data_IF_400491310127
#
_entry.id   IF_400491310127
#
_cell.length_a   1.000
_cell.length_b   1.000
_cell.length_c   1.000
_cell.angle_alpha   90.00
_cell.angle_beta   90.00
_cell.angle_gamma   90.00
#
_symmetry.space_group_name_H-M   'P 1'
#
loop_
_entity.id
_entity.type
_entity.pdbx_description
1 polymer ?
#
# COMPACT_ATOMS: atom_id res chain seq x y z
N UNK A 1 40.24 21.97 43.82
CA UNK A 1 39.78 20.43 43.00
C UNK A 1 38.46 20.90 42.43
N UNK A 2 37.97 21.09 41.39
CA UNK A 2 36.87 21.38 40.73
C UNK A 2 36.46 20.00 39.44
N UNK A 3 35.02 19.92 39.93
CA UNK A 3 34.09 18.74 39.04
C UNK A 3 34.64 18.79 37.81
N UNK A 4 34.56 17.36 37.31
CA UNK A 4 34.68 16.88 36.09
C UNK A 4 32.95 16.27 35.58
N UNK A 5 31.93 16.64 36.20
CA UNK A 5 30.71 16.37 36.31
C UNK A 5 30.33 16.95 34.95
N UNK A 6 30.54 18.08 33.89
CA UNK A 6 29.68 18.79 33.20
C UNK A 6 30.09 18.12 32.03
N UNK A 7 30.83 16.68 31.88
CA UNK A 7 30.88 16.65 30.26
C UNK A 7 30.06 15.18 30.08
N UNK A 8 29.69 14.77 31.18
CA UNK A 8 28.57 13.13 31.23
C UNK A 8 27.07 13.91 30.35
N UNK A 9 26.62 15.08 31.00
CA UNK A 9 24.79 15.16 30.33
C UNK A 9 25.06 15.17 28.63
N UNK A 10 25.98 15.51 27.85
CA UNK A 10 25.61 15.81 26.83
C UNK A 10 26.13 14.40 25.54
N UNK A 11 26.52 13.52 26.35
CA UNK A 11 26.62 12.38 25.59
C UNK A 11 25.11 11.46 25.60
N UNK A 12 23.97 11.49 26.73
CA UNK A 12 22.81 11.18 26.43
C UNK A 12 21.77 11.70 25.35
N UNK A 13 21.92 12.37 25.27
CA UNK A 13 21.15 13.39 24.06
C UNK A 13 20.71 12.98 22.73
N UNK A 14 22.63 12.57 22.55
CA UNK A 14 22.43 11.89 20.77
C UNK A 14 22.36 10.73 21.14
N UNK A 15 21.97 9.70 21.80
CA UNK A 15 21.46 8.24 21.88
C UNK A 15 20.01 8.05 21.98
N UNK A 16 18.67 9.12 21.57
CA UNK A 16 17.69 8.92 21.58
C UNK A 16 16.93 8.96 20.11
N UNK A 17 17.98 9.08 19.49
CA UNK A 17 17.24 9.10 17.90
C UNK A 17 17.66 8.57 16.78
N UNK A 18 17.90 7.02 17.27
CA UNK A 18 17.85 6.09 16.34
C UNK A 18 17.27 4.93 16.99
N UNK A 19 16.32 4.33 15.93
CA UNK A 19 15.54 3.19 16.39
C UNK A 19 14.02 3.41 16.80
N UNK A 20 13.23 3.41 16.34
CA UNK A 20 12.52 2.42 14.94
C UNK A 20 11.68 3.43 14.62
N UNK A 21 12.00 3.65 13.24
CA UNK A 21 11.08 3.93 11.99
C UNK A 21 10.75 2.21 11.49
N UNK A 22 9.20 2.09 11.65
CA UNK A 22 9.28 0.84 11.58
C UNK A 22 9.12 0.33 9.89
N UNK A 23 10.27 0.12 9.56
CA UNK A 23 9.80 -0.62 8.27
C UNK A 23 9.38 -1.58 8.31
N UNK A 24 8.17 -1.96 7.81
CA UNK A 24 7.88 -3.43 8.13
C UNK A 24 8.14 -3.66 6.83
N UNK A 25 8.87 -5.57 6.94
CA UNK A 25 9.50 -6.36 5.90
C UNK A 25 8.65 -6.37 5.03
N UNK A 26 6.99 -6.76 5.12
CA UNK A 26 5.80 -6.61 3.91
C UNK A 26 5.72 -5.84 2.98
N UNK A 27 6.60 -4.34 3.26
CA UNK A 27 5.93 -3.30 2.34
C UNK A 27 7.64 -3.99 1.17
N UNK A 28 8.65 -4.40 1.78
CA UNK A 28 9.89 -4.27 0.81
C UNK A 28 9.75 -5.83 -0.20
N UNK A 29 8.93 -6.74 0.52
CA UNK A 29 8.55 -8.12 -0.24
C UNK A 29 7.42 -8.10 -1.39
N UNK A 30 6.57 -6.97 -1.63
CA UNK A 30 5.20 -6.60 -1.97
C UNK A 30 6.30 -6.25 -3.77
N UNK A 31 6.86 -4.64 -3.38
CA UNK A 31 8.02 -3.91 -4.51
C UNK A 31 8.60 -4.86 -4.90
N UNK A 32 9.23 -5.74 -4.24
CA UNK A 32 10.39 -6.54 -5.01
C UNK A 32 9.79 -7.87 -6.19
N UNK A 33 8.76 -8.08 -6.00
CA UNK A 33 7.93 -9.33 -6.47
C UNK A 33 8.03 -8.78 -8.20
N UNK A 34 7.96 -9.83 -9.14
CA UNK A 34 8.39 -9.88 -10.11
C UNK A 34 7.04 -10.22 -11.05
N UNK A 35 6.14 -9.13 -11.05
CA UNK A 35 4.70 -9.55 -11.33
C UNK A 35 4.91 -9.64 -12.79
N UNK A 36 3.81 -10.59 -13.89
CA UNK A 36 3.37 -10.99 -14.61
C UNK A 36 2.72 -10.61 -15.66
N UNK A 37 2.83 -9.84 -16.82
CA UNK A 37 2.50 -8.98 -17.72
C UNK A 37 0.60 -10.28 -17.62
N UNK A 38 -0.18 -9.34 -17.84
CA UNK A 38 -1.86 -10.01 -17.85
C UNK A 38 -2.40 -9.09 -18.32
N UNK A 39 -3.63 -10.10 -19.16
CA UNK A 39 -4.24 -9.30 -20.47
C UNK A 39 -5.50 -8.81 -19.37
N UNK A 40 -6.31 -7.57 -19.67
CA UNK A 40 -7.36 -6.53 -19.33
C UNK A 40 -8.38 -8.07 -19.36
N UNK A 41 -8.46 -9.07 -20.49
CA UNK A 41 -9.52 -9.87 -20.81
C UNK A 41 -9.43 -11.07 -19.43
N UNK A 42 -8.28 -11.11 -19.14
CA UNK A 42 -8.39 -11.93 -17.53
C UNK A 42 -8.84 -11.13 -16.27
N UNK A 43 -10.21 -11.44 -16.51
CA UNK A 43 -10.81 -10.97 -14.91
C UNK A 43 -10.65 -11.48 -13.28
N UNK A 44 -9.88 -12.26 -13.62
CA UNK A 44 -9.74 -12.78 -12.26
C UNK A 44 -7.93 -13.42 -12.50
N UNK A 45 -6.97 -13.14 -11.53
CA UNK A 45 -5.64 -13.58 -11.17
C UNK A 45 -5.57 -14.44 -9.58
N UNK A 46 -5.88 -15.75 -10.00
CA UNK A 46 -6.41 -16.83 -9.24
C UNK A 46 -4.91 -17.38 -8.72
N UNK A 47 -3.55 -17.11 -9.02
CA UNK A 47 -2.26 -17.64 -9.04
C UNK A 47 -1.94 -16.52 -7.94
N UNK A 48 -2.39 -15.49 -8.24
CA UNK A 48 -1.50 -14.42 -7.52
C UNK A 48 -0.37 -13.55 -8.70
N UNK A 49 -0.32 -12.52 -8.33
CA UNK A 49 1.41 -12.14 -9.05
C UNK A 49 1.29 -11.33 -10.57
N UNK A 50 0.24 -11.07 -10.79
CA UNK A 50 0.26 -10.40 -12.02
C UNK A 50 -0.13 -8.92 -12.14
N UNK A 51 0.19 -8.78 -13.20
CA UNK A 51 0.21 -6.99 -13.33
C UNK A 51 -0.65 -6.63 -14.63
N UNK A 52 -2.17 -5.99 -14.09
CA UNK A 52 -2.74 -4.94 -14.83
C UNK A 52 -2.51 -3.98 -15.12
N UNK A 53 -2.03 -3.48 -16.67
CA UNK A 53 -2.55 -2.24 -16.82
C UNK A 53 -3.42 -1.56 -17.47
N UNK A 54 -4.17 -0.61 -17.17
CA UNK A 54 -4.68 0.51 -17.97
C UNK A 54 -6.34 -0.58 -18.16
N UNK A 55 -6.72 -1.15 -17.18
CA UNK A 55 -7.74 -2.05 -17.66
C UNK A 55 -9.66 -1.39 -17.30
N UNK A 56 -9.68 -1.02 -17.81
CA UNK A 56 -11.17 -0.19 -18.18
C UNK A 56 -12.44 -1.21 -17.59
N UNK A 57 -12.39 -2.80 -17.55
CA UNK A 57 -13.29 -4.36 -16.96
C UNK A 57 -12.97 -4.06 -15.83
N UNK A 58 -14.01 -4.42 -14.44
CA UNK A 58 -13.76 -4.71 -13.38
C UNK A 58 -12.55 -6.25 -13.38
N UNK A 59 -11.25 -5.76 -12.30
CA UNK A 59 -10.66 -6.58 -11.97
C UNK A 59 -10.28 -7.20 -10.76
N UNK A 60 -10.47 -8.87 -10.65
CA UNK A 60 -10.36 -9.56 -8.92
C UNK A 60 -8.44 -10.37 -9.17
N UNK A 61 -8.34 -10.37 -7.81
CA UNK A 61 -6.87 -11.01 -7.68
C UNK A 61 -7.23 -11.63 -6.25
N UNK A 62 -7.18 -12.67 -6.69
CA UNK A 62 -7.60 -13.99 -5.30
C UNK A 62 -6.18 -14.22 -5.06
N UNK A 63 -5.21 -14.32 -5.80
CA UNK A 63 -3.98 -14.81 -5.02
C UNK A 63 -3.11 -14.54 -4.26
N UNK A 64 -3.53 -12.82 -4.65
CA UNK A 64 -2.45 -11.45 -3.78
C UNK A 64 -1.74 -11.17 -4.74
N UNK A 65 -0.71 -10.44 -4.29
CA UNK A 65 0.33 -9.89 -4.92
C UNK A 65 0.29 -9.62 -6.17
N UNK A 66 -0.96 -9.06 -6.52
CA UNK A 66 -1.28 -8.10 -7.95
C UNK A 66 -1.00 -6.87 -7.71
N UNK A 67 -0.34 -6.31 -8.79
CA UNK A 67 -0.03 -4.94 -9.47
C UNK A 67 -1.29 -4.65 -10.33
N UNK A 68 -2.14 -3.66 -9.86
CA UNK A 68 -2.98 -2.78 -10.26
C UNK A 68 -3.12 -1.56 -11.14
N UNK A 69 -2.40 -0.91 -12.03
CA UNK A 69 -1.63 0.09 -12.69
C UNK A 69 -2.04 0.72 -13.94
N UNK A 70 -2.74 1.97 -13.56
CA UNK A 70 -3.09 2.81 -14.27
C UNK A 70 -2.37 3.86 -14.90
N UNK A 71 -2.13 4.33 -16.30
CA UNK A 71 -1.32 5.01 -16.74
C UNK A 71 -1.33 6.62 -16.04
N UNK A 72 0.17 7.10 -15.25
CA UNK A 72 0.30 7.78 -14.44
C UNK A 72 0.62 9.45 -15.08
N UNK A 73 0.73 8.94 -16.80
CA UNK A 73 1.49 9.94 -17.40
C UNK A 73 0.80 10.48 -18.74
N UNK A 74 0.29 9.51 -19.46
CA UNK A 74 -0.46 9.77 -20.76
C UNK A 74 -1.22 10.99 -20.61
N UNK A 75 -1.20 11.90 -21.80
CA UNK A 75 -1.55 13.01 -22.47
C UNK A 75 -3.13 12.54 -22.64
N UNK A 76 -3.58 11.45 -22.68
CA UNK A 76 -5.04 10.78 -22.63
C UNK A 76 -5.69 10.86 -20.76
N UNK A 77 -5.70 12.05 -20.54
CA UNK A 77 -6.53 12.22 -19.44
C UNK A 77 -7.47 11.07 -19.25
N UNK A 78 -6.92 9.83 -18.04
CA UNK A 78 -8.54 8.94 -17.96
C UNK A 78 -7.80 7.59 -18.03
N UNK A 79 -7.07 7.03 -18.56
CA UNK A 79 -6.75 5.91 -18.33
C UNK A 79 -5.89 5.27 -17.02
N UNK A 80 -7.09 4.64 -16.31
CA UNK A 80 -6.81 4.39 -14.67
C UNK A 80 -7.36 2.91 -15.00
N UNK A 81 -6.55 1.93 -13.94
CA UNK A 81 -7.42 0.80 -13.98
C UNK A 81 -9.32 1.02 -13.16
N UNK A 82 -10.18 0.92 -13.77
CA UNK A 82 -11.45 1.60 -13.35
C UNK A 82 -11.74 0.64 -11.72
N UNK A 83 -11.72 -0.54 -11.86
CA UNK A 83 -12.23 -1.03 -10.57
C UNK A 83 -11.19 -2.41 -9.87
N UNK A 84 -10.31 -2.81 -9.14
CA UNK A 84 -9.78 -3.55 -8.90
C UNK A 84 -10.20 -4.26 -7.41
N UNK A 85 -10.24 -5.31 -7.46
CA UNK A 85 -10.24 -5.93 -6.14
C UNK A 85 -9.02 -7.35 -5.69
N UNK A 86 -8.54 -6.82 -4.50
CA UNK A 86 -7.22 -7.87 -4.04
C UNK A 86 -8.11 -8.49 -2.83
N UNK A 87 -8.45 -10.18 -2.97
CA UNK A 87 -8.92 -10.62 -1.91
C UNK A 87 -7.76 -11.51 -0.98
N UNK A 88 -6.52 -11.57 -2.15
CA UNK A 88 -5.47 -12.47 -1.65
C UNK A 88 -4.45 -11.55 -0.39
N UNK A 89 -4.76 -10.26 0.05
CA UNK A 89 -3.72 -9.63 -0.08
C UNK A 89 -2.48 -8.89 -0.69
N UNK A 90 -1.79 -7.99 0.19
CA UNK A 90 -0.94 -7.61 -0.35
C UNK A 90 -0.34 -7.22 -1.65
N UNK A 91 -1.54 -6.30 -2.51
CA UNK A 91 -1.40 -5.74 -3.90
C UNK A 91 -0.83 -4.57 -3.80
N UNK A 92 -0.54 -3.75 -4.88
CA UNK A 92 -0.38 -2.48 -5.13
C UNK A 92 -1.08 -2.21 -5.77
N UNK A 93 -2.06 -0.93 -5.81
CA UNK A 93 -2.76 -0.68 -6.60
C UNK A 93 -2.39 1.07 -6.80
N UNK A 94 -1.89 1.50 -8.08
CA UNK A 94 -1.14 2.54 -8.45
C UNK A 94 -2.53 3.31 -9.66
N UNK A 95 -2.96 4.04 -9.11
CA UNK A 95 -3.64 4.82 -9.94
C UNK A 95 -4.54 4.47 -10.91
N UNK A 96 -5.30 3.83 -9.57
CA UNK A 96 -6.69 2.92 -9.85
C UNK A 96 -7.71 3.63 -9.43
N UNK A 97 -8.94 4.20 -9.83
CA UNK A 97 -10.12 4.73 -9.53
C UNK A 97 -11.33 4.37 -8.38
N UNK A 98 -11.42 2.42 -8.84
CA UNK A 98 -12.05 2.22 -7.23
C UNK A 98 -11.41 1.15 -7.21
N UNK A 99 -10.76 1.00 -5.83
CA UNK A 99 -9.72 -0.10 -5.32
C UNK A 99 -10.22 -0.89 -3.75
N UNK A 100 -9.73 -2.34 -3.72
CA UNK A 100 -10.88 -2.22 -2.42
C UNK A 100 -9.75 -3.76 -2.05
N UNK A 101 -9.09 -3.53 -0.85
CA UNK A 101 -8.38 -5.06 -0.43
C UNK A 101 -9.07 -5.64 0.80
N UNK A 102 -9.70 -6.52 0.50
CA UNK A 102 -10.33 -7.33 1.89
C UNK A 102 -9.10 -8.13 2.12
N UNK A 103 -8.33 -8.63 1.61
CA UNK A 103 -6.99 -9.07 1.98
C UNK A 103 -5.93 -8.87 3.06
N UNK A 104 -5.82 -7.27 2.88
CA UNK A 104 -4.97 -6.39 3.90
C UNK A 104 -3.42 -6.67 3.20
N UNK A 105 -2.08 -5.82 3.95
CA UNK A 105 -1.87 -5.86 3.64
C UNK A 105 -1.30 -4.95 1.97
N UNK A 106 -2.24 -3.81 1.64
CA UNK A 106 -2.18 -3.70 0.52
C UNK A 106 -1.32 -2.06 0.34
N UNK A 107 -0.89 -1.62 -0.72
CA UNK A 107 -0.55 -0.31 -1.32
C UNK A 107 -1.51 0.12 -1.69
N UNK A 108 -1.61 1.27 -1.47
CA UNK A 108 -2.22 2.25 -2.25
C UNK A 108 -1.87 3.50 -2.77
N UNK A 109 -1.42 4.03 -3.89
CA UNK A 109 -0.56 4.91 -4.40
C UNK A 109 -1.09 5.79 -5.55
N UNK A 110 -1.14 6.92 -5.49
CA UNK A 110 -1.47 7.89 -6.61
C UNK A 110 -3.08 7.28 -7.03
N UNK A 111 -3.76 7.16 -5.35
CA UNK A 111 -5.68 6.56 -5.78
C UNK A 111 -6.08 7.83 -5.34
N UNK A 112 -7.14 7.93 -5.92
CA UNK A 112 -8.43 9.19 -5.63
C UNK A 112 -7.87 9.41 -3.37
N UNK A 113 -7.98 10.53 -3.41
CA UNK A 113 -7.67 11.03 -1.65
C UNK A 113 -9.11 10.39 -0.85
N UNK A 114 -10.30 10.48 -1.69
CA UNK A 114 -11.53 9.28 -0.76
C UNK A 114 -11.73 8.02 -1.64
N UNK A 115 -10.88 6.87 -1.02
CA UNK A 115 -11.07 5.51 -1.00
C UNK A 115 -12.73 5.18 -0.67
N UNK A 116 -13.62 4.18 -1.07
CA UNK A 116 -14.59 3.84 -0.20
C UNK A 116 -14.46 3.14 0.82
N UNK A 117 -15.61 3.25 1.84
CA UNK A 117 -15.84 2.39 2.73
C UNK A 117 -15.40 1.00 2.62
N UNK A 118 -14.78 0.69 3.52
CA UNK A 118 -13.75 -1.00 3.67
C UNK A 118 -13.03 -1.32 2.28
N UNK A 119 -12.47 0.06 2.05
CA UNK A 119 -11.20 -0.59 0.72
C UNK A 119 -9.96 -0.98 1.65
N UNK A 120 -9.78 -1.16 2.42
CA UNK A 120 -8.73 -1.60 3.41
C UNK A 120 -9.34 -2.72 4.88
N UNK A 121 -10.81 -3.15 4.25
CA UNK A 121 -11.28 -4.27 5.48
C UNK A 121 -10.48 -5.42 6.51
N UNK A 122 -9.36 -6.02 5.26
CA UNK A 122 -8.35 -7.06 6.09
C UNK A 122 -7.43 -6.14 6.98
N UNK A 123 -6.89 -4.63 6.83
CA UNK A 123 -5.94 -4.84 7.54
C UNK A 123 -4.82 -4.26 7.20
N UNK A 124 -3.64 -3.40 7.75
CA UNK A 124 -2.23 -3.44 7.52
C UNK A 124 -2.20 -2.97 5.92
N UNK A 125 -2.83 -1.69 5.49
CA UNK A 125 -2.56 -1.51 4.15
C UNK A 125 -2.03 0.17 4.39
N UNK A 126 -1.50 0.59 3.43
CA UNK A 126 -1.08 1.89 3.09
C UNK A 126 -1.25 2.62 2.39
N UNK A 127 -1.71 3.86 2.58
CA UNK A 127 -1.78 4.98 1.69
C UNK A 127 -0.77 5.83 1.38
N UNK A 128 -0.42 6.09 -0.05
CA UNK A 128 1.07 7.58 -0.25
C UNK A 128 2.21 7.02 0.78
N UNK A 129 2.52 5.38 0.56
CA UNK A 129 3.23 5.06 2.01
C UNK A 129 3.15 5.09 3.20
N UNK A 130 2.22 5.47 4.17
CA UNK A 130 1.73 5.81 5.34
C UNK A 130 0.88 4.77 5.84
N UNK A 131 0.97 4.32 6.91
CA UNK A 131 -0.34 3.30 7.23
C UNK A 131 -0.92 4.02 7.34
N UNK A 132 -2.69 3.28 6.91
CA UNK A 132 -3.67 3.96 7.37
C UNK A 132 -4.97 3.01 7.78
N UNK A 133 -5.73 3.40 8.74
CA UNK A 133 -6.24 2.62 9.55
C UNK A 133 -7.19 1.47 8.79
N UNK A 134 -7.44 0.51 9.07
CA UNK A 134 -8.50 -0.32 8.16
C UNK A 134 -9.72 0.06 8.33
N UNK A 135 -10.26 0.63 9.23
CA UNK A 135 -11.63 1.24 9.34
C UNK A 135 -11.87 2.70 10.23
N UNK A 136 -12.35 3.51 9.19
CA UNK A 136 -13.08 4.51 9.97
C UNK A 136 -13.86 4.35 11.16
N UNK A 137 -14.07 3.42 11.71
CA UNK A 137 -14.76 3.34 13.15
C UNK A 137 -14.04 2.43 14.45
N UNK A 138 -12.55 2.97 13.94
CA UNK A 138 -12.21 1.96 15.31
C UNK A 138 -11.89 3.87 15.86
N UNK A 139 -11.63 4.55 15.55
CA UNK A 139 -11.21 5.92 15.78
C UNK A 139 -12.14 6.84 17.08
N UNK A 140 -13.84 5.96 17.35
CA UNK A 140 -14.66 6.82 17.82
C UNK A 140 -14.84 6.16 19.35
N UNK A 141 -14.11 5.02 19.63
CA UNK A 141 -13.56 3.93 20.69
C UNK A 141 -13.13 4.65 21.40
N UNK A 142 -12.33 6.08 21.64
CA UNK A 142 -12.28 6.75 23.03
C UNK A 142 -12.49 7.72 23.62
#
# INVERSE_FOLDING_TARGET
MRSPVLLLALAFLYAVHAADESDSPEKDLISQYIHVPTSCETENCVAGGCLFENCASPLSCRGGLCYFRGATYSVSRGRKCKEAVCEGGACIFDNTAEASCPGGGCQFVNVPKTLGDGYCDGGGCTLEGDSHPSSLTGSLAE
#
